data_IF_839643130291
#
_entry.id   IF_839643130291
#
_cell.length_a   1.000
_cell.length_b   1.000
_cell.length_c   1.000
_cell.angle_alpha   90.00
_cell.angle_beta   90.00
_cell.angle_gamma   90.00
#
_symmetry.space_group_name_H-M   'P 1'
#
loop_
_entity.id
_entity.type
_entity.pdbx_description
1 polymer ?
#
# COMPACT_ATOMS: atom_id res chain seq x y z
N UNK A 1 -30.03 -27.73 86.79
CA UNK A 1 -29.86 -29.16 86.52
C UNK A 1 -30.12 -29.69 84.88
N UNK A 2 -29.27 -29.61 84.17
CA UNK A 2 -29.75 -30.82 83.31
C UNK A 2 -28.09 -31.79 82.88
N UNK A 3 -27.83 -32.69 82.96
CA UNK A 3 -27.51 -34.06 83.02
C UNK A 3 -25.90 -33.98 81.96
N UNK A 4 -24.66 -34.02 82.25
CA UNK A 4 -23.51 -33.96 81.17
C UNK A 4 -23.92 -36.02 81.27
N UNK A 5 -23.89 -36.45 79.99
CA UNK A 5 -23.84 -38.13 79.59
C UNK A 5 -22.75 -38.12 78.76
N UNK A 6 -22.02 -39.04 79.61
CA UNK A 6 -20.34 -39.36 79.34
C UNK A 6 -20.75 -40.52 77.34
N UNK A 7 -20.02 -40.00 76.76
CA UNK A 7 -19.60 -40.34 75.71
C UNK A 7 -19.15 -42.13 75.83
N UNK A 8 -19.65 -43.16 75.42
CA UNK A 8 -18.80 -44.19 75.92
C UNK A 8 -18.22 -44.57 74.28
N UNK A 9 -16.99 -45.13 75.08
CA UNK A 9 -15.68 -45.26 74.06
C UNK A 9 -15.77 -46.47 73.08
N UNK A 10 -17.25 -47.17 73.31
CA UNK A 10 -17.76 -47.75 72.14
C UNK A 10 -18.53 -46.75 70.42
N UNK A 11 -18.53 -45.50 71.49
CA UNK A 11 -19.02 -44.57 70.02
C UNK A 11 -17.45 -44.02 69.23
N UNK A 12 -16.59 -43.85 70.13
CA UNK A 12 -15.88 -43.49 69.48
C UNK A 12 -15.11 -44.46 68.53
N UNK A 13 -15.06 -45.31 68.79
CA UNK A 13 -14.74 -46.63 67.74
C UNK A 13 -15.40 -46.52 66.21
N UNK A 14 -16.56 -46.57 66.49
CA UNK A 14 -17.13 -46.51 65.42
C UNK A 14 -17.52 -45.39 63.75
N UNK A 15 -16.14 -44.45 64.83
CA UNK A 15 -16.00 -43.30 63.62
C UNK A 15 -14.99 -43.64 62.97
N UNK A 16 -13.84 -44.70 63.14
CA UNK A 16 -13.10 -45.82 63.33
C UNK A 16 -12.81 -46.16 61.32
N UNK A 17 -13.84 -46.40 60.82
CA UNK A 17 -14.17 -47.93 60.03
C UNK A 17 -14.82 -46.75 58.70
N UNK A 18 -14.26 -45.26 57.94
CA UNK A 18 -13.55 -45.03 56.78
C UNK A 18 -12.73 -44.29 56.81
N UNK A 19 -11.63 -45.61 56.52
CA UNK A 19 -10.57 -44.94 55.67
C UNK A 19 -10.06 -46.66 55.04
N UNK A 20 -10.60 -46.74 53.88
CA UNK A 20 -10.19 -47.67 53.02
C UNK A 20 -10.33 -47.20 51.33
N UNK A 21 -10.12 -45.98 50.96
CA UNK A 21 -10.02 -45.72 49.52
C UNK A 21 -8.70 -44.21 49.85
N UNK A 22 -7.64 -44.64 49.94
CA UNK A 22 -6.31 -43.53 49.36
C UNK A 22 -5.87 -44.05 48.33
N UNK A 23 -6.84 -43.42 47.09
CA UNK A 23 -6.46 -43.57 45.76
C UNK A 23 -6.02 -42.36 45.88
N UNK A 24 -4.44 -42.30 45.77
CA UNK A 24 -3.53 -41.92 45.21
C UNK A 24 -4.31 -41.75 43.67
N UNK A 25 -4.54 -40.46 43.36
CA UNK A 25 -5.09 -40.15 41.87
C UNK A 25 -4.22 -40.75 41.24
N UNK A 26 -4.07 -42.11 40.75
CA UNK A 26 -3.08 -42.63 39.64
C UNK A 26 -3.20 -40.81 38.46
N UNK A 27 -1.53 -40.32 38.55
CA UNK A 27 -1.84 -39.03 37.50
C UNK A 27 -2.34 -39.54 36.48
N UNK A 28 -3.54 -38.96 36.14
CA UNK A 28 -4.03 -39.26 34.92
C UNK A 28 -2.54 -39.11 33.32
N UNK A 29 -2.27 -39.44 32.65
CA UNK A 29 -1.19 -39.63 31.21
C UNK A 29 -1.87 -38.66 30.74
N UNK A 30 -2.59 -37.67 30.84
CA UNK A 30 -3.15 -36.79 30.04
C UNK A 30 -3.88 -35.31 30.78
N UNK A 31 -4.12 -35.62 31.97
CA UNK A 31 -3.75 -34.30 32.88
C UNK A 31 -2.91 -32.84 32.30
N UNK A 32 -3.42 -32.63 31.26
CA UNK A 32 -3.10 -31.08 30.83
C UNK A 32 -2.34 -30.07 31.93
N UNK A 33 -0.82 -29.40 31.64
CA UNK A 33 -0.11 -28.17 32.01
C UNK A 33 -1.05 -28.09 33.41
N UNK A 34 0.35 -28.29 34.50
CA UNK A 34 0.00 -28.54 36.13
C UNK A 34 -0.22 -26.60 36.24
N UNK A 35 -0.69 -25.78 37.19
CA UNK A 35 -0.95 -24.74 37.93
C UNK A 35 0.04 -24.90 38.55
N UNK A 36 1.03 -23.52 38.77
CA UNK A 36 2.24 -23.82 39.03
C UNK A 36 2.31 -22.25 39.89
N UNK A 37 2.00 -21.28 40.84
CA UNK A 37 1.80 -19.82 40.75
C UNK A 37 1.07 -19.04 40.03
N UNK A 38 2.09 -17.97 39.13
CA UNK A 38 1.51 -17.60 37.99
C UNK A 38 2.35 -18.38 36.62
N UNK A 39 2.91 -19.76 36.73
CA UNK A 39 3.08 -19.85 35.80
C UNK A 39 2.66 -21.78 35.55
N UNK A 40 1.85 -22.01 34.23
CA UNK A 40 1.97 -23.18 33.63
C UNK A 40 2.95 -23.82 33.59
N UNK A 41 3.11 -25.06 34.29
CA UNK A 41 4.25 -26.42 34.04
C UNK A 41 4.29 -26.88 32.95
N UNK A 42 4.99 -27.55 32.18
CA UNK A 42 4.55 -28.38 30.48
C UNK A 42 4.48 -29.69 31.51
N UNK A 43 3.34 -30.14 30.24
CA UNK A 43 2.93 -31.81 29.86
C UNK A 43 4.24 -33.01 30.69
N UNK A 44 3.73 -33.44 31.66
CA UNK A 44 4.92 -34.20 32.74
C UNK A 44 5.55 -33.83 33.50
N UNK A 45 5.50 -32.61 33.72
CA UNK A 45 5.87 -31.79 34.95
C UNK A 45 5.53 -31.53 36.11
N UNK A 46 6.05 -31.57 37.81
CA UNK A 46 5.31 -31.09 38.39
C UNK A 46 5.64 -29.56 39.33
N UNK A 47 4.34 -29.14 39.96
CA UNK A 47 5.15 -28.03 40.29
C UNK A 47 5.43 -28.04 41.67
N UNK A 48 6.91 -27.87 41.91
CA UNK A 48 7.86 -27.82 42.89
C UNK A 48 7.53 -26.70 44.00
N UNK A 49 7.51 -25.17 43.43
CA UNK A 49 7.42 -24.22 44.27
C UNK A 49 6.87 -23.19 43.56
N UNK A 50 5.06 -22.52 44.10
CA UNK A 50 4.27 -22.31 43.66
C UNK A 50 4.56 -20.72 43.96
N UNK A 51 5.34 -20.30 44.98
CA UNK A 51 5.69 -18.96 45.23
C UNK A 51 6.44 -18.45 44.06
N UNK A 52 7.17 -19.62 43.39
CA UNK A 52 8.21 -19.31 42.77
C UNK A 52 8.09 -19.31 40.97
N UNK A 53 7.05 -19.98 40.97
CA UNK A 53 6.18 -21.00 39.93
C UNK A 53 7.73 -21.49 39.17
N UNK A 54 7.82 -22.44 40.12
CA UNK A 54 8.93 -23.20 39.38
C UNK A 54 8.27 -24.99 39.65
N UNK A 55 8.47 -25.12 38.09
CA UNK A 55 8.12 -26.70 37.47
C UNK A 55 9.20 -27.50 37.70
N UNK A 56 8.79 -28.84 37.81
CA UNK A 56 10.13 -29.71 37.83
C UNK A 56 9.67 -31.15 37.66
N UNK A 57 10.77 -32.14 37.06
CA UNK A 57 10.53 -33.48 36.96
C UNK A 57 9.98 -34.08 38.34
N UNK A 58 8.68 -35.17 38.25
CA UNK A 58 8.48 -36.03 39.07
C UNK A 58 9.77 -36.62 39.76
N UNK A 59 9.42 -36.89 41.10
CA UNK A 59 11.22 -37.33 41.88
C UNK A 59 11.93 -36.83 41.97
N UNK A 60 12.45 -35.00 41.02
CA UNK A 60 13.53 -34.16 41.69
C UNK A 60 13.21 -33.81 42.85
N UNK A 61 14.60 -33.52 43.67
CA UNK A 61 14.32 -32.71 44.80
C UNK A 61 14.35 -31.43 44.48
N UNK A 62 13.39 -31.26 45.07
CA UNK A 62 12.68 -29.18 44.88
C UNK A 62 12.81 -28.75 46.52
N UNK A 63 13.24 -27.35 46.93
CA UNK A 63 12.84 -26.82 48.29
C UNK A 63 12.06 -25.24 47.87
N UNK A 64 11.25 -25.98 48.79
CA UNK A 64 9.66 -24.38 48.93
C UNK A 64 9.91 -23.30 49.70
N UNK A 65 11.22 -22.58 48.92
CA UNK A 65 11.19 -21.37 49.51
C UNK A 65 10.07 -20.13 49.13
N UNK A 66 10.02 -19.37 49.84
CA UNK A 66 9.03 -18.36 49.40
C UNK A 66 10.06 -17.40 49.08
N UNK A 67 9.45 -17.25 47.62
CA UNK A 67 10.52 -15.94 46.79
C UNK A 67 9.84 -14.52 47.09
N UNK A 68 11.09 -13.66 47.05
CA UNK A 68 10.59 -11.83 46.97
C UNK A 68 9.31 -12.39 45.90
N UNK A 69 8.32 -11.02 46.26
CA UNK A 69 7.58 -11.03 45.24
C UNK A 69 8.29 -10.07 43.93
N UNK A 70 7.40 -10.37 43.04
CA UNK A 70 7.80 -9.53 41.86
C UNK A 70 7.24 -8.48 41.65
N UNK A 71 8.07 -7.43 41.31
CA UNK A 71 7.91 -5.78 41.77
C UNK A 71 6.63 -5.32 40.97
N UNK A 72 6.32 -4.64 40.64
CA UNK A 72 4.93 -3.90 40.26
C UNK A 72 5.64 -3.76 38.29
N UNK A 73 4.18 -4.12 37.56
CA UNK A 73 4.04 -3.65 36.34
C UNK A 73 4.75 -2.27 35.68
N UNK A 74 5.12 -1.61 34.99
CA UNK A 74 5.55 -0.63 34.62
C UNK A 74 5.78 -0.19 32.92
N UNK A 75 4.72 0.05 32.45
CA UNK A 75 4.65 -0.12 30.94
C UNK A 75 4.99 -1.72 30.08
N UNK A 76 6.27 -1.30 29.38
CA UNK A 76 6.41 -2.42 28.97
C UNK A 76 7.52 -3.77 30.00
N UNK A 77 7.68 -2.84 31.02
CA UNK A 77 8.92 -3.95 32.02
C UNK A 77 8.05 -4.13 32.93
N UNK A 78 8.32 -5.25 34.01
CA UNK A 78 8.05 -5.40 35.26
C UNK A 78 9.38 -4.55 36.28
N UNK A 79 9.01 -4.24 37.18
CA UNK A 79 10.03 -3.28 38.10
C UNK A 79 10.83 -4.50 39.51
N UNK A 80 12.03 -4.30 39.60
CA UNK A 80 12.14 -5.66 40.88
C UNK A 80 12.33 -5.51 41.73
N UNK A 81 12.38 -6.31 42.76
CA UNK A 81 11.25 -6.44 44.00
C UNK A 81 11.52 -5.28 44.69
N UNK A 82 10.58 -4.52 45.51
CA UNK A 82 11.36 -3.36 46.19
C UNK A 82 11.32 -1.96 45.40
N UNK A 83 11.33 -2.01 44.13
CA UNK A 83 11.58 -1.05 43.28
C UNK A 83 9.60 -0.31 42.58
N UNK A 84 9.58 0.76 42.57
CA UNK A 84 8.16 1.25 42.51
C UNK A 84 8.40 1.94 40.70
N UNK A 85 7.27 2.23 40.14
CA UNK A 85 7.30 2.48 38.64
C UNK A 85 6.93 3.59 38.58
N UNK A 86 8.27 4.12 37.82
CA UNK A 86 8.35 6.05 38.04
C UNK A 86 7.70 6.15 37.05
N UNK A 87 8.10 5.61 35.92
CA UNK A 87 7.57 6.02 34.37
C UNK A 87 6.44 5.14 33.63
N UNK A 88 5.82 5.10 33.23
CA UNK A 88 4.95 3.75 32.61
C UNK A 88 4.60 3.79 31.19
N UNK A 89 4.76 5.55 30.49
CA UNK A 89 5.64 5.66 29.14
C UNK A 89 6.64 4.85 28.78
N UNK A 90 7.63 4.66 29.89
CA UNK A 90 9.08 4.75 29.52
C UNK A 90 9.37 2.77 30.19
N UNK A 91 8.87 2.65 30.79
CA UNK A 91 8.78 1.70 31.82
C UNK A 91 9.98 1.62 32.86
N UNK A 92 10.27 2.81 33.20
CA UNK A 92 11.94 2.91 34.24
C UNK A 92 11.02 2.89 35.74
N UNK A 93 11.80 2.07 36.39
CA UNK A 93 11.86 1.83 37.73
C UNK A 93 12.66 2.54 38.24
N UNK A 94 12.18 2.63 39.70
CA UNK A 94 13.17 3.30 40.77
C UNK A 94 13.05 2.81 42.08
N UNK A 95 13.92 3.09 42.63
CA UNK A 95 14.21 2.83 44.42
C UNK A 95 12.70 3.70 44.77
N UNK A 96 12.01 4.11 45.91
CA UNK A 96 10.86 4.37 46.57
C UNK A 96 11.62 5.54 46.86
N UNK A 97 10.78 6.95 46.81
CA UNK A 97 11.71 8.17 46.46
C UNK A 97 12.53 8.42 45.62
N UNK A 98 13.11 7.61 45.00
CA UNK A 98 13.82 7.90 43.57
C UNK A 98 13.45 9.58 42.92
N UNK A 99 14.38 9.79 41.93
CA UNK A 99 13.97 10.82 41.32
C UNK A 99 13.42 10.58 39.78
N UNK A 100 12.45 10.73 39.48
CA UNK A 100 12.09 10.31 38.08
C UNK A 100 11.52 11.49 36.64
N UNK A 101 11.64 11.86 35.77
CA UNK A 101 11.38 12.11 34.48
C UNK A 101 9.78 11.22 34.10
N UNK A 102 9.44 12.39 34.05
CA UNK A 102 7.92 11.96 33.38
C UNK A 102 7.85 12.07 32.05
N UNK A 103 9.28 11.80 31.16
CA UNK A 103 8.63 12.46 29.73
C UNK A 103 8.19 10.78 28.86
N UNK A 104 7.23 11.28 28.08
CA UNK A 104 6.86 10.16 27.22
C UNK A 104 7.90 9.85 26.49
N UNK A 105 7.67 8.41 26.25
CA UNK A 105 8.41 7.84 25.73
C UNK A 105 7.44 7.06 24.45
N UNK A 106 8.30 8.01 22.84
CA UNK A 106 7.65 6.91 22.06
C UNK A 106 7.61 5.98 21.81
N UNK A 107 6.59 5.18 21.73
CA UNK A 107 6.12 3.50 21.90
C UNK A 107 7.01 3.09 20.19
N UNK A 108 7.73 2.24 20.31
CA UNK A 108 8.24 1.79 19.04
C UNK A 108 6.60 1.06 18.26
N UNK A 109 6.93 1.97 17.28
CA UNK A 109 5.52 1.16 16.01
C UNK A 109 5.70 0.01 16.18
N UNK A 110 4.41 -0.75 16.02
CA UNK A 110 4.25 -2.36 15.57
C UNK A 110 3.89 -2.42 14.54
N UNK A 111 3.68 -2.12 13.62
CA UNK A 111 3.46 -2.02 11.89
C UNK A 111 4.36 -0.87 11.19
N UNK A 112 4.52 -1.07 9.99
CA UNK A 112 5.12 -0.52 9.28
C UNK A 112 4.66 1.05 8.87
N UNK A 113 5.18 2.52 9.65
CA UNK A 113 4.42 3.36 8.83
C UNK A 113 4.62 3.96 7.79
N UNK A 114 4.01 4.86 7.25
CA UNK A 114 3.91 5.88 6.00
C UNK A 114 4.61 6.95 6.54
N UNK A 115 5.52 7.53 5.21
CA UNK A 115 6.39 8.57 5.43
C UNK A 115 7.25 9.34 4.38
N UNK A 116 6.06 9.64 3.72
CA UNK A 116 6.26 10.20 2.44
C UNK A 116 6.59 9.38 1.25
N UNK A 117 7.78 9.47 0.71
CA UNK A 117 7.95 7.91 -0.64
C UNK A 117 7.79 7.18 -0.15
N UNK A 118 8.55 6.96 1.29
CA UNK A 118 9.05 5.65 1.72
C UNK A 118 7.98 5.25 2.63
N UNK A 119 8.04 3.97 3.25
CA UNK A 119 7.45 3.57 4.53
C UNK A 119 8.43 2.46 5.45
N UNK A 120 8.12 3.64 6.66
CA UNK A 120 9.41 2.70 7.90
C UNK A 120 9.34 1.69 8.07
N UNK A 121 10.54 1.19 8.33
CA UNK A 121 10.08 -0.44 8.85
C UNK A 121 9.31 -0.55 10.03
N UNK A 122 8.84 -1.52 10.62
CA UNK A 122 8.57 -2.14 11.58
C UNK A 122 9.53 -1.47 12.62
N UNK A 123 8.98 -0.57 13.49
CA UNK A 123 9.40 0.25 15.24
C UNK A 123 10.21 1.31 14.86
N UNK A 124 10.42 1.62 13.71
CA UNK A 124 10.87 2.81 13.06
C UNK A 124 9.77 4.31 12.95
N UNK A 125 9.70 5.37 13.34
CA UNK A 125 9.30 6.37 12.86
C UNK A 125 9.67 7.61 11.97
N UNK A 126 8.60 8.04 11.29
CA UNK A 126 8.61 8.84 10.13
C UNK A 126 9.25 10.22 11.00
N UNK A 127 10.77 10.65 10.33
CA UNK A 127 11.21 11.82 11.12
C UNK A 127 10.76 13.21 9.54
N UNK A 128 11.01 13.03 8.67
CA UNK A 128 10.78 13.84 7.78
C UNK A 128 9.56 13.39 6.91
N UNK A 129 8.65 13.50 6.65
CA UNK A 129 7.44 13.76 5.65
C UNK A 129 8.44 13.50 4.13
N UNK A 130 8.20 15.14 4.09
CA UNK A 130 9.16 15.74 2.66
C UNK A 130 10.02 14.84 2.32
N UNK A 131 10.83 13.70 2.87
CA UNK A 131 12.19 13.32 2.25
C UNK A 131 12.28 11.60 2.61
N UNK A 132 10.83 11.55 3.02
CA UNK A 132 10.42 9.93 3.87
C UNK A 132 11.33 9.18 4.46
N UNK A 133 12.75 10.43 5.03
CA UNK A 133 13.33 9.81 6.47
C UNK A 133 12.66 9.19 7.87
N UNK A 134 13.08 8.20 8.13
CA UNK A 134 12.88 6.89 8.97
C UNK A 134 13.90 7.07 10.01
N UNK A 135 13.66 7.08 11.16
CA UNK A 135 14.21 6.72 12.42
C UNK A 135 14.20 5.89 13.40
N UNK A 136 14.97 5.28 14.24
CA UNK A 136 14.68 4.91 15.62
C UNK A 136 13.99 5.45 16.03
N UNK A 137 12.83 5.21 17.01
CA UNK A 137 12.05 6.38 18.21
C UNK A 137 13.43 6.71 19.18
N UNK A 138 13.44 8.17 19.32
CA UNK A 138 13.90 9.43 20.08
C UNK A 138 15.31 9.32 19.05
N UNK A 139 15.64 9.13 18.27
CA UNK A 139 16.80 9.30 17.00
C UNK A 139 16.80 10.59 16.87
N UNK A 140 17.91 11.34 16.00
CA UNK A 140 18.23 12.65 16.02
C UNK A 140 17.68 13.13 14.01
N UNK A 141 16.48 13.88 14.25
CA UNK A 141 16.26 14.08 12.92
C UNK A 141 16.30 15.59 12.68
N UNK A 142 16.86 15.56 10.85
CA UNK A 142 16.55 16.89 10.47
C UNK A 142 15.01 17.25 9.42
N UNK A 143 14.71 18.47 9.54
CA UNK A 143 13.32 18.62 8.67
C UNK A 143 13.56 19.43 7.42
N UNK A 144 14.99 18.82 6.46
CA UNK A 144 15.02 19.45 5.36
C UNK A 144 14.10 19.26 4.43
N UNK A 145 14.23 20.07 3.54
CA UNK A 145 12.68 19.97 3.04
C UNK A 145 13.29 19.51 1.16
N UNK A 146 13.20 18.31 1.35
CA UNK A 146 13.61 17.14 0.23
C UNK A 146 12.46 17.63 -0.91
N UNK A 147 12.76 18.74 -1.70
CA UNK A 147 11.85 18.71 -2.80
C UNK A 147 11.24 17.82 -3.32
N UNK A 148 9.81 17.83 -3.32
CA UNK A 148 9.15 17.18 -4.68
C UNK A 148 9.87 18.46 -5.73
N UNK A 149 10.81 17.64 -6.10
CA UNK A 149 11.52 18.51 -7.78
C UNK A 149 10.74 18.58 -8.35
N UNK A 150 9.90 19.95 -8.84
CA UNK A 150 8.97 20.24 -9.02
C UNK A 150 8.68 19.51 -10.47
N UNK A 151 7.60 18.73 -10.87
CA UNK A 151 7.04 17.89 -12.39
C UNK A 151 7.60 18.93 -13.18
N UNK A 152 8.31 19.21 -14.01
CA UNK A 152 8.93 20.15 -14.99
C UNK A 152 7.77 19.73 -16.32
N UNK A 153 7.19 20.17 -17.05
CA UNK A 153 6.39 20.08 -18.21
C UNK A 153 7.92 19.88 -19.71
N UNK A 154 7.59 19.18 -20.16
CA UNK A 154 8.65 19.19 -21.37
C UNK A 154 7.82 18.22 -22.44
N UNK A 155 7.61 19.23 -23.21
CA UNK A 155 7.03 18.92 -25.06
C UNK A 155 5.47 17.92 -24.03
N UNK A 156 5.84 16.57 -24.85
CA UNK A 156 4.70 15.93 -24.47
C UNK A 156 4.86 15.27 -23.13
N UNK A 157 5.93 15.29 -22.81
CA UNK A 157 6.11 14.39 -21.28
C UNK A 157 6.21 15.83 -19.64
N UNK A 158 6.21 14.79 -18.90
CA UNK A 158 6.58 15.53 -17.64
C UNK A 158 7.71 14.98 -16.81
N UNK A 159 8.80 15.58 -16.90
CA UNK A 159 10.04 14.97 -15.86
C UNK A 159 9.76 15.09 -14.36
N UNK A 160 10.31 13.99 -13.70
CA UNK A 160 9.41 13.31 -12.49
C UNK A 160 10.93 13.22 -11.51
N UNK A 161 11.05 13.02 -10.42
CA UNK A 161 12.25 13.07 -9.68
C UNK A 161 13.22 14.34 -9.93
N UNK A 162 12.90 15.69 -10.39
CA UNK A 162 13.88 16.63 -10.90
C UNK A 162 15.04 16.50 -11.72
N UNK A 163 14.88 15.55 -12.34
CA UNK A 163 15.17 15.47 -14.13
C UNK A 163 15.09 16.78 -14.41
N UNK A 164 15.77 17.68 -15.51
CA UNK A 164 15.20 18.58 -16.53
C UNK A 164 14.70 18.35 -17.69
N UNK A 165 13.90 19.52 -18.35
CA UNK A 165 13.80 18.98 -19.37
C UNK A 165 14.95 19.47 -20.54
N UNK A 166 15.58 18.66 -21.03
CA UNK A 166 16.38 18.06 -21.74
C UNK A 166 16.02 18.45 -22.88
N UNK A 167 14.82 17.92 -24.03
CA UNK A 167 14.80 18.46 -25.06
C UNK A 167 13.07 18.16 -25.28
N UNK A 168 12.28 19.85 -25.69
CA UNK A 168 10.81 20.17 -25.00
C UNK A 168 10.23 19.26 -26.64
N UNK A 169 10.96 19.18 -27.60
CA UNK A 169 10.49 18.51 -28.69
C UNK A 169 10.46 17.04 -28.87
N UNK A 170 11.28 16.75 -28.24
CA UNK A 170 10.86 14.97 -27.49
C UNK A 170 10.16 14.77 -26.64
N UNK A 171 10.05 15.57 -25.59
CA UNK A 171 9.67 15.32 -24.23
C UNK A 171 10.74 14.49 -23.60
N UNK A 172 12.32 14.72 -24.18
CA UNK A 172 13.24 13.84 -23.32
C UNK A 172 13.46 14.49 -21.97
N UNK A 173 13.28 14.18 -21.18
CA UNK A 173 14.24 14.08 -19.49
C UNK A 173 15.36 13.61 -19.66
N UNK A 174 16.27 14.64 -18.69
CA UNK A 174 17.48 13.95 -18.16
C UNK A 174 17.97 14.41 -16.98
N UNK A 175 19.06 14.22 -16.22
CA UNK A 175 19.78 14.28 -15.22
C UNK A 175 20.06 15.52 -15.02
N UNK A 176 20.00 16.94 -13.73
CA UNK A 176 20.82 17.82 -13.90
C UNK A 176 22.29 17.96 -14.53
N UNK A 177 22.62 18.37 -15.49
CA UNK A 177 24.26 18.73 -15.98
C UNK A 177 24.46 17.77 -16.79
N UNK A 178 23.99 16.68 -17.69
CA UNK A 178 23.89 15.93 -18.47
C UNK A 178 23.77 16.22 -20.10
N UNK A 179 24.80 16.32 -20.65
CA UNK A 179 24.79 16.30 -22.29
C UNK A 179 23.37 16.28 -22.96
N UNK A 180 22.67 17.06 -23.38
CA UNK A 180 21.84 16.52 -24.26
C UNK A 180 21.89 16.75 -25.58
N UNK A 181 21.41 16.43 -26.64
CA UNK A 181 20.97 16.63 -27.84
C UNK A 181 19.60 17.41 -28.31
N UNK A 182 19.67 18.46 -28.51
CA UNK A 182 18.67 19.36 -29.04
C UNK A 182 17.94 18.97 -30.47
N UNK A 183 18.24 17.68 -30.95
CA UNK A 183 17.52 17.20 -31.84
C UNK A 183 15.90 17.33 -32.50
N UNK A 184 15.81 17.84 -33.73
CA UNK A 184 13.95 17.97 -33.65
C UNK A 184 13.58 16.61 -33.64
N UNK A 185 12.79 16.55 -32.47
CA UNK A 185 11.80 15.81 -33.03
C UNK A 185 10.56 15.65 -33.83
N UNK A 186 10.53 15.29 -34.62
CA UNK A 186 9.18 15.07 -35.44
C UNK A 186 7.83 14.30 -34.92
N UNK A 187 7.05 15.01 -34.81
CA UNK A 187 6.02 14.37 -33.91
C UNK A 187 5.62 12.96 -34.00
N UNK A 188 5.47 12.33 -32.72
CA UNK A 188 4.83 10.95 -33.15
C UNK A 188 3.86 11.04 -33.87
N UNK A 189 3.55 10.13 -34.78
CA UNK A 189 2.14 10.22 -35.71
C UNK A 189 1.15 10.75 -35.34
N UNK A 190 0.76 11.86 -36.37
CA UNK A 190 -0.14 12.97 -36.45
C UNK A 190 -1.32 12.13 -36.28
N UNK A 191 -2.63 12.14 -35.85
CA UNK A 191 -3.55 11.42 -36.49
C UNK A 191 -4.53 11.65 -37.18
N UNK A 192 -4.58 10.90 -38.27
CA UNK A 192 -5.09 10.85 -39.52
C UNK A 192 -6.38 10.16 -39.32
N UNK A 193 -7.87 10.18 -38.89
CA UNK A 193 -9.06 9.63 -39.18
C UNK A 193 -8.65 8.48 -37.78
N UNK A 194 -9.03 7.18 -38.33
CA UNK A 194 -8.24 5.65 -37.54
C UNK A 194 -6.91 5.42 -37.74
N UNK A 195 -6.19 6.69 -39.02
CA UNK A 195 -4.76 5.76 -38.41
C UNK A 195 -3.94 6.95 -37.60
N UNK A 196 -2.96 6.47 -37.74
CA UNK A 196 -1.60 7.54 -36.86
C UNK A 196 -0.46 7.47 -37.96
N UNK A 197 -0.28 8.61 -38.49
CA UNK A 197 0.74 8.69 -39.38
C UNK A 197 1.90 8.19 -39.27
N UNK A 198 2.91 7.99 -39.76
CA UNK A 198 3.94 7.79 -39.47
C UNK A 198 5.13 8.94 -39.11
N UNK A 199 6.57 8.78 -38.54
CA UNK A 199 7.34 10.05 -38.37
C UNK A 199 7.73 10.53 -39.61
N UNK A 200 7.52 11.73 -39.64
CA UNK A 200 7.91 12.71 -41.01
C UNK A 200 6.97 12.83 -41.75
N UNK A 201 5.60 12.13 -41.75
CA UNK A 201 4.04 12.42 -42.81
C UNK A 201 3.06 13.40 -41.74
N UNK A 202 2.53 14.24 -42.70
CA UNK A 202 1.53 14.73 -41.92
C UNK A 202 0.39 14.15 -42.64
N UNK A 203 -1.13 14.47 -41.56
CA UNK A 203 -2.46 13.75 -41.83
C UNK A 203 -2.90 14.90 -43.19
N UNK A 204 -2.69 14.23 -44.40
CA UNK A 204 -3.13 14.35 -45.90
C UNK A 204 -4.57 14.27 -45.86
N UNK A 205 -5.26 13.19 -45.01
CA UNK A 205 -7.24 12.92 -45.17
C UNK A 205 -7.38 12.38 -43.98
N UNK A 206 -8.25 13.36 -43.22
CA UNK A 206 -8.61 12.71 -41.76
C UNK A 206 -9.63 11.59 -42.31
N UNK A 207 -10.31 12.17 -43.14
CA UNK A 207 -11.58 11.07 -43.42
C UNK A 207 -11.44 9.71 -44.16
N UNK A 208 -10.43 9.89 -44.51
CA UNK A 208 -9.97 8.56 -45.81
C UNK A 208 -8.49 7.63 -44.41
N UNK A 209 -8.38 8.17 -43.55
CA UNK A 209 -7.37 8.16 -42.71
C UNK A 209 -6.19 7.95 -43.61
N UNK A 210 -5.42 9.19 -44.41
CA UNK A 210 -3.98 9.05 -45.64
C UNK A 210 -3.41 10.14 -44.97
N UNK A 211 -1.77 9.10 -44.70
CA UNK A 211 -1.02 10.20 -44.62
C UNK A 211 -0.22 10.32 -45.83
N UNK A 212 0.67 11.49 -45.77
CA UNK A 212 2.02 11.59 -46.99
C UNK A 212 2.43 12.47 -46.31
N UNK A 213 3.90 12.47 -47.45
CA UNK A 213 4.84 13.28 -46.72
C UNK A 213 5.10 15.02 -46.57
N UNK A 214 5.56 15.61 -45.59
CA UNK A 214 5.69 17.17 -45.58
C UNK A 214 6.21 17.25 -47.35
N UNK A 215 4.96 18.40 -47.83
CA UNK A 215 5.43 18.97 -49.08
C UNK A 215 5.04 18.15 -50.40
N UNK A 216 4.22 16.92 -49.98
CA UNK A 216 3.16 15.99 -51.16
C UNK A 216 1.90 16.72 -51.30
N UNK A 217 1.72 16.56 -52.72
CA UNK A 217 0.57 17.17 -52.82
C UNK A 217 -0.87 16.28 -52.33
N UNK A 218 -1.72 16.49 -51.49
CA UNK A 218 -2.86 15.95 -50.98
C UNK A 218 -4.11 16.42 -51.54
N UNK A 219 -5.10 15.29 -51.81
CA UNK A 219 -6.72 15.33 -52.29
C UNK A 219 -7.49 15.17 -50.87
N UNK A 220 -8.04 16.46 -50.66
CA UNK A 220 -9.26 16.03 -49.45
C UNK A 220 -10.83 15.63 -50.30
N UNK A 221 -10.80 14.24 -49.96
CA UNK A 221 -12.12 13.97 -50.63
C UNK A 221 -12.99 12.99 -49.14
N UNK A 222 -13.67 13.23 -49.29
CA UNK A 222 -14.44 12.48 -48.07
C UNK A 222 -15.19 10.73 -48.42
N UNK A 223 -14.19 9.97 -47.36
CA UNK A 223 -14.41 9.09 -47.63
C UNK A 223 -16.09 8.01 -47.06
N UNK A 224 -16.82 8.20 -47.72
CA UNK A 224 -17.74 7.44 -47.20
C UNK A 224 -17.99 6.05 -46.87
N UNK A 225 -18.32 5.21 -45.65
CA UNK A 225 -18.16 4.09 -45.27
C UNK A 225 -19.54 3.70 -45.86
N UNK A 226 -19.26 2.92 -46.82
CA UNK A 226 -20.22 2.18 -48.00
C UNK A 226 -21.48 1.55 -47.15
N UNK A 227 -22.69 2.34 -46.90
CA UNK A 227 -23.69 1.71 -46.16
C UNK A 227 -24.76 2.57 -46.51
N UNK A 228 -25.12 2.96 -47.45
CA UNK A 228 -26.84 3.71 -47.60
C UNK A 228 -26.98 3.32 -49.38
N UNK A 229 -28.23 3.21 -49.76
CA UNK A 229 -28.52 2.38 -51.17
C UNK A 229 -28.89 3.29 -52.02
N UNK A 230 -28.13 2.80 -52.86
CA UNK A 230 -28.44 3.23 -54.38
C UNK A 230 -30.11 3.50 -54.75
N UNK A 231 -30.42 4.83 -54.63
CA UNK A 231 -31.28 5.23 -55.29
C UNK A 231 -31.54 6.79 -55.30
N UNK A 232 -32.04 7.46 -56.35
CA UNK A 232 -32.63 8.77 -56.85
C UNK A 232 -31.63 10.17 -56.55
N UNK A 233 -31.21 10.30 -57.38
CA UNK A 233 -30.40 11.47 -57.86
C UNK A 233 -29.78 12.43 -56.69
N UNK A 234 -28.31 12.51 -56.68
CA UNK A 234 -27.87 13.20 -55.41
C UNK A 234 -27.84 14.62 -55.77
N UNK A 235 -28.37 15.41 -55.30
CA UNK A 235 -28.08 16.98 -55.09
C UNK A 235 -26.29 17.45 -55.00
N UNK A 236 -26.26 18.30 -55.74
CA UNK A 236 -24.38 18.48 -56.10
C UNK A 236 -24.18 19.92 -56.58
N UNK A 237 -24.25 20.88 -55.13
CA UNK A 237 -24.48 22.59 -55.77
C UNK A 237 -25.56 22.93 -56.20
N UNK A 238 -25.22 23.34 -58.04
CA UNK A 238 -26.10 24.10 -58.72
C UNK A 238 -26.46 22.62 -59.47
N UNK A 239 -25.75 21.33 -59.36
CA UNK A 239 -26.35 20.39 -60.42
C UNK A 239 -26.81 19.17 -59.63
N UNK A 240 -27.93 18.61 -60.18
CA UNK A 240 -28.17 17.19 -59.50
C UNK A 240 -27.56 16.24 -60.48
N UNK A 241 -26.48 15.31 -59.71
CA UNK A 241 -25.99 13.79 -60.23
C UNK A 241 -27.00 12.98 -61.15
N UNK A 242 -26.78 12.02 -62.43
CA UNK A 242 -27.82 11.41 -62.60
C UNK A 242 -27.56 9.75 -61.79
N UNK A 243 -28.71 9.24 -61.74
CA UNK A 243 -28.28 7.71 -61.04
C UNK A 243 -27.33 7.01 -61.00
N UNK A 244 -26.56 6.77 -60.06
CA UNK A 244 -25.08 5.97 -60.07
C UNK A 244 -24.11 6.71 -60.06
N UNK A 245 -24.20 8.15 -60.22
CA UNK A 245 -22.95 8.97 -59.95
C UNK A 245 -22.62 9.44 -58.55
N UNK A 246 -21.46 10.09 -58.33
CA UNK A 246 -21.92 10.95 -56.42
C UNK A 246 -21.16 12.58 -56.91
N UNK A 247 -22.06 12.91 -55.91
CA UNK A 247 -21.19 14.37 -56.05
C UNK A 247 -20.09 14.75 -55.93
N UNK A 248 -19.38 15.21 -56.84
CA UNK A 248 -17.61 15.09 -56.84
C UNK A 248 -17.09 16.66 -56.11
N UNK A 249 -17.24 17.42 -56.38
CA UNK A 249 -17.69 18.54 -55.93
C UNK A 249 -18.67 20.08 -55.74
N UNK A 250 -18.81 19.87 -54.84
CA UNK A 250 -20.36 20.64 -54.60
C UNK A 250 -20.44 22.32 -54.67
N UNK A 251 -18.90 22.71 -55.00
CA UNK A 251 -18.78 24.51 -55.47
C UNK A 251 -19.51 24.39 -56.54
N UNK A 252 -18.85 23.31 -57.56
CA UNK A 252 -19.15 23.42 -59.12
C UNK A 252 -19.87 22.90 -59.56
N UNK A 253 -20.67 22.31 -58.90
CA UNK A 253 -21.96 21.25 -59.54
C UNK A 253 -21.50 20.02 -60.16
N UNK A 254 -20.13 19.35 -60.27
CA UNK A 254 -19.45 18.02 -60.69
C UNK A 254 -19.91 17.16 -60.30
N UNK A 255 -20.29 16.05 -60.73
CA UNK A 255 -20.53 14.94 -60.71
C UNK A 255 -19.87 13.68 -61.19
N UNK A 256 -19.26 12.85 -60.41
CA UNK A 256 -18.48 11.39 -61.07
C UNK A 256 -18.80 10.24 -61.02
N UNK A 257 -18.04 9.11 -61.46
CA UNK A 257 -18.85 7.80 -61.24
C UNK A 257 -17.63 7.38 -59.77
N UNK A 258 -18.51 6.46 -59.00
CA UNK A 258 -17.90 6.01 -58.17
C UNK A 258 -16.69 5.90 -57.86
N UNK A 259 -16.10 6.71 -57.28
CA UNK A 259 -14.49 5.99 -57.12
C UNK A 259 -13.40 6.96 -58.41
N UNK A 260 -14.46 7.83 -58.61
CA UNK A 260 -13.35 8.96 -59.90
C UNK A 260 -12.45 9.69 -59.64
N UNK A 261 -12.11 10.10 -60.52
CA UNK A 261 -10.78 11.25 -59.96
C UNK A 261 -11.38 12.63 -59.98
N UNK A 262 -11.18 13.45 -58.70
CA UNK A 262 -11.92 14.79 -58.26
C UNK A 262 -11.16 16.04 -58.47
N UNK A 263 -11.73 17.16 -58.91
CA UNK A 263 -10.83 18.48 -58.25
C UNK A 263 -11.86 19.24 -57.12
N UNK A 264 -11.27 19.19 -55.72
CA UNK A 264 -12.03 20.74 -54.80
C UNK A 264 -11.34 21.42 -55.04
N UNK A 265 -12.04 22.34 -56.40
CA UNK A 265 -11.74 23.67 -56.51
C UNK A 265 -12.97 24.73 -56.22
N UNK A 266 -12.76 25.60 -55.70
CA UNK A 266 -14.14 27.04 -55.72
C UNK A 266 -14.53 27.25 -56.93
N UNK A 267 -15.45 26.97 -57.42
CA UNK A 267 -15.75 27.81 -58.39
C UNK A 267 -16.65 28.99 -58.08
N UNK A 268 -16.03 29.99 -58.28
CA UNK A 268 -17.07 31.52 -58.44
C UNK A 268 -17.89 30.92 -59.65
N UNK A 269 -19.35 31.08 -58.91
CA UNK A 269 -20.35 30.79 -59.81
C UNK A 269 -20.83 32.84 -60.47
N UNK A 270 -20.17 32.91 -61.51
CA UNK A 270 -20.33 34.27 -61.85
C UNK A 270 -21.87 34.13 -61.79
N UNK A 271 -22.14 35.44 -61.29
CA UNK A 271 -23.78 35.32 -61.44
C UNK A 271 -24.21 35.86 -62.90
#
# INVERSE_FOLDING_TARGET
MSPFRPFTLKALLLLAMTFGALANPVPDPNSGAVQCGTKTCATGEVCCNESCGICTKPGAGCIKKLCPPEGPKCGPNTCASGEVCCNESCGICTPPGGKCTQQICQSKPSEPVKCGPNTCAKGDVCCNESCGICTPPGGFCTQQFCGLKEDVKCGSNTCTGGDVCCNESCGICTAPGEKCTEEFCLPEGEKCGTNTCAKGEVCCNASCGICTKQDEMCTQQVCESVSAPVAARAQCGPSTCAPGQVCCNESCGICTAPGGKCTQQICNLAK
#
